data_IF_170250889613
#
_entry.id   IF_170250889613
#
_cell.length_a   1.000
_cell.length_b   1.000
_cell.length_c   1.000
_cell.angle_alpha   90.00
_cell.angle_beta   90.00
_cell.angle_gamma   90.00
#
_symmetry.space_group_name_H-M   'P 1'
#
loop_
_entity.id
_entity.type
_entity.pdbx_description
1 polymer ?
#
# COMPACT_ATOMS: atom_id res chain seq x y z
N UNK A 1 24.16 -7.32 -1.88
CA UNK A 1 25.37 -7.46 -2.37
C UNK A 1 26.44 -6.60 -2.24
N UNK A 2 27.75 -7.41 -2.28
CA UNK A 2 28.90 -6.92 -1.87
C UNK A 2 28.87 -5.43 -3.01
N UNK A 3 29.38 -4.24 -2.16
CA UNK A 3 29.52 -3.29 -2.61
C UNK A 3 30.25 -3.03 -3.93
N UNK A 4 31.23 -3.86 -4.26
CA UNK A 4 32.04 -4.25 -5.61
C UNK A 4 31.04 -4.52 -6.65
N UNK A 5 30.60 -5.43 -6.48
CA UNK A 5 29.67 -6.28 -7.18
C UNK A 5 28.34 -5.06 -7.62
N UNK A 6 27.79 -3.94 -6.61
CA UNK A 6 27.12 -2.95 -6.51
C UNK A 6 27.27 -2.10 -7.62
N UNK A 7 28.48 -1.70 -7.32
CA UNK A 7 29.20 -0.82 -7.62
C UNK A 7 29.26 -0.64 -9.30
N UNK A 8 29.32 -2.32 -9.96
CA UNK A 8 29.77 -2.69 -11.24
C UNK A 8 28.53 -2.84 -12.01
N UNK A 9 27.25 -2.78 -10.90
CA UNK A 9 25.85 -2.31 -11.51
C UNK A 9 25.99 -1.36 -12.11
N UNK A 10 26.39 -0.65 -11.27
CA UNK A 10 25.79 1.07 -11.38
C UNK A 10 26.44 1.49 -12.89
N UNK A 11 27.47 1.16 -12.75
CA UNK A 11 28.67 1.62 -13.71
C UNK A 11 28.35 0.84 -15.01
N UNK A 12 27.77 -0.74 -14.94
CA UNK A 12 27.55 -0.93 -16.40
C UNK A 12 26.19 -0.29 -16.62
N UNK A 13 24.81 -0.11 -15.95
CA UNK A 13 23.35 0.49 -16.37
C UNK A 13 23.77 2.02 -16.82
N UNK A 14 24.95 2.45 -15.94
CA UNK A 14 25.24 4.27 -16.01
C UNK A 14 25.36 4.42 -17.74
N UNK A 15 26.28 3.34 -18.27
CA UNK A 15 27.12 3.25 -19.52
C UNK A 15 26.21 2.73 -20.74
N UNK A 16 25.18 1.32 -20.35
CA UNK A 16 24.32 1.60 -21.07
C UNK A 16 23.08 2.51 -21.38
N UNK A 17 23.19 3.33 -20.25
CA UNK A 17 22.19 4.65 -20.84
C UNK A 17 22.98 5.53 -21.26
N UNK A 18 24.31 5.72 -21.79
CA UNK A 18 24.53 6.72 -22.08
C UNK A 18 25.12 7.83 -21.21
N UNK A 19 25.08 8.01 -19.96
CA UNK A 19 25.39 9.17 -18.76
C UNK A 19 26.56 9.01 -18.54
N UNK A 20 27.59 10.01 -18.84
CA UNK A 20 28.84 9.99 -18.23
C UNK A 20 28.77 10.00 -16.85
N UNK A 21 29.71 10.24 -16.00
CA UNK A 21 30.07 9.75 -14.16
C UNK A 21 29.43 11.09 -13.86
N UNK A 22 29.77 12.39 -14.37
CA UNK A 22 29.66 13.65 -14.11
C UNK A 22 27.60 14.00 -14.22
N UNK A 23 27.17 13.48 -15.27
CA UNK A 23 25.87 13.61 -15.31
C UNK A 23 24.61 12.94 -14.68
N UNK A 24 25.59 11.17 -14.47
CA UNK A 24 24.86 10.96 -13.17
C UNK A 24 24.80 11.26 -12.03
N UNK A 25 25.96 11.83 -11.74
CA UNK A 25 26.19 11.93 -10.34
C UNK A 25 25.11 13.69 -10.03
N UNK A 26 25.23 14.41 -10.95
CA UNK A 26 24.36 15.63 -10.92
C UNK A 26 22.81 14.74 -10.91
N UNK A 27 22.34 14.18 -11.42
CA UNK A 27 20.95 13.26 -11.78
C UNK A 27 20.46 12.73 -10.31
N UNK A 28 21.52 12.30 -9.44
CA UNK A 28 21.27 11.61 -8.60
C UNK A 28 21.25 12.81 -7.22
N UNK A 29 21.87 13.78 -7.53
CA UNK A 29 22.44 15.42 -6.11
C UNK A 29 23.62 14.95 -5.68
N UNK A 30 24.54 14.29 -6.36
CA UNK A 30 26.22 13.76 -5.86
C UNK A 30 26.78 14.34 -7.07
N UNK A 31 28.19 14.29 -6.10
CA UNK A 31 29.38 14.62 -7.02
C UNK A 31 30.09 13.65 -8.14
N UNK A 32 30.69 13.80 -9.10
CA UNK A 32 31.44 12.61 -9.53
C UNK A 32 32.49 12.16 -8.94
N UNK A 33 33.37 12.72 -8.02
CA UNK A 33 34.01 11.62 -7.56
C UNK A 33 33.20 11.05 -6.08
N UNK A 34 32.26 11.28 -5.80
CA UNK A 34 31.75 10.50 -4.81
C UNK A 34 30.84 9.21 -5.92
N UNK A 35 30.59 9.72 -7.37
CA UNK A 35 30.37 8.21 -7.80
C UNK A 35 31.54 7.35 -8.55
N UNK A 36 32.08 8.07 -8.44
CA UNK A 36 33.13 7.40 -8.86
C UNK A 36 33.82 6.49 -7.82
N UNK A 37 33.55 6.65 -6.53
CA UNK A 37 33.88 5.72 -5.80
C UNK A 37 33.03 4.76 -5.22
N UNK A 38 31.62 5.19 -5.46
CA UNK A 38 30.49 4.64 -5.31
C UNK A 38 30.83 3.06 -6.72
N UNK A 39 31.16 3.57 -7.70
CA UNK A 39 31.57 2.45 -8.85
C UNK A 39 32.64 1.38 -8.95
N UNK A 40 33.95 1.83 -8.02
CA UNK A 40 34.69 1.24 -7.26
C UNK A 40 34.38 0.45 -6.27
N UNK A 41 33.32 0.78 -5.62
CA UNK A 41 32.99 -0.62 -4.25
C UNK A 41 33.83 0.42 -3.06
N UNK A 42 34.63 1.52 -3.47
CA UNK A 42 35.38 2.49 -2.02
C UNK A 42 34.42 2.94 -0.98
N UNK A 43 33.05 3.39 -1.67
CA UNK A 43 31.84 4.06 -0.93
C UNK A 43 31.10 3.46 -0.82
N UNK A 44 30.20 2.54 0.26
CA UNK A 44 28.73 2.31 0.20
C UNK A 44 27.33 3.28 0.04
N UNK A 45 26.87 2.66 -1.05
CA UNK A 45 25.46 3.37 -1.02
C UNK A 45 24.71 2.97 -0.01
N UNK A 46 24.83 3.85 1.02
CA UNK A 46 23.45 3.09 2.19
C UNK A 46 22.21 3.93 2.38
N UNK A 47 22.02 4.89 1.35
CA UNK A 47 21.22 5.83 1.79
C UNK A 47 19.98 4.95 0.34
N UNK A 48 18.69 4.79 1.15
CA UNK A 48 17.55 4.32 0.11
C UNK A 48 17.18 5.73 -0.77
N UNK A 49 17.07 6.71 -0.30
CA UNK A 49 16.98 7.74 -1.46
C UNK A 49 17.70 7.86 -2.76
N UNK A 50 19.25 7.81 -2.25
CA UNK A 50 20.12 7.73 -3.47
C UNK A 50 19.81 6.44 -4.20
N UNK A 51 20.07 5.08 -3.51
CA UNK A 51 19.49 3.83 -4.58
C UNK A 51 18.50 3.81 -5.22
N UNK A 52 17.00 4.83 -4.55
CA UNK A 52 15.70 5.11 -5.14
C UNK A 52 16.01 5.61 -6.39
N UNK A 53 17.32 7.28 -6.22
CA UNK A 53 17.68 7.53 -7.29
C UNK A 53 17.93 7.08 -8.34
N UNK A 54 19.18 6.33 -8.11
CA UNK A 54 19.79 5.61 -9.03
C UNK A 54 18.99 4.49 -10.05
N UNK A 55 17.92 3.77 -8.85
CA UNK A 55 17.16 2.64 -9.75
C UNK A 55 16.39 3.34 -10.70
N UNK A 56 15.72 4.76 -10.63
CA UNK A 56 15.28 4.94 -11.56
C UNK A 56 15.88 5.85 -13.02
N UNK A 57 17.09 6.24 -12.60
CA UNK A 57 17.40 6.96 -13.62
C UNK A 57 18.59 6.13 -14.13
N UNK A 58 18.61 4.87 -14.11
CA UNK A 58 19.49 4.07 -14.49
C UNK A 58 18.19 3.05 -15.22
N UNK A 59 16.95 3.16 -14.72
CA UNK A 59 16.17 2.07 -14.98
C UNK A 59 16.32 0.52 -14.58
N UNK A 60 17.13 0.53 -13.52
CA UNK A 60 17.28 -1.01 -12.81
C UNK A 60 16.14 -1.50 -11.57
N UNK A 61 15.99 -2.43 -11.44
CA UNK A 61 15.17 -2.60 -10.22
C UNK A 61 16.24 -2.13 -9.01
N UNK A 62 15.40 -1.91 -8.07
CA UNK A 62 15.84 -1.59 -6.79
C UNK A 62 16.64 -2.67 -5.98
N UNK A 63 15.99 -3.84 -6.35
CA UNK A 63 16.71 -5.79 -6.22
C UNK A 63 18.02 -5.52 -6.63
N UNK A 64 18.40 -5.09 -7.43
CA UNK A 64 19.87 -5.10 -8.59
C UNK A 64 20.94 -4.26 -8.02
N UNK A 65 20.17 -3.50 -7.66
CA UNK A 65 21.29 -2.58 -6.59
C UNK A 65 21.39 -2.68 -5.07
N UNK A 66 20.30 -3.64 -4.97
CA UNK A 66 20.61 -3.40 -3.15
C UNK A 66 21.14 -4.98 -2.80
N UNK A 67 20.79 -6.10 -4.04
CA UNK A 67 21.38 -7.04 -3.73
C UNK A 67 20.73 -7.95 -2.71
N UNK A 68 19.26 -7.80 -2.61
CA UNK A 68 18.42 -8.27 -2.09
C UNK A 68 17.57 -9.25 -3.19
N UNK A 69 18.12 -9.58 -4.14
CA UNK A 69 17.46 -11.21 -4.65
C UNK A 69 16.90 -11.57 -3.06
N UNK A 70 15.57 -11.48 -2.46
CA UNK A 70 15.48 -11.70 -1.56
C UNK A 70 14.90 -13.06 -1.91
N UNK A 71 15.71 -13.70 -1.55
CA UNK A 71 15.94 -15.51 -1.39
C UNK A 71 15.24 -15.75 -0.62
N UNK A 72 15.38 -14.93 0.64
CA UNK A 72 14.35 -14.86 1.85
C UNK A 72 12.94 -14.40 1.83
N UNK A 73 12.86 -14.55 0.78
CA UNK A 73 10.90 -14.05 0.54
C UNK A 73 10.31 -14.83 -0.58
N UNK A 74 10.81 -15.79 -0.51
CA UNK A 74 10.01 -16.51 -1.09
C UNK A 74 9.15 -17.67 -0.05
N UNK A 75 9.25 -17.20 1.31
CA UNK A 75 8.59 -17.85 2.42
C UNK A 75 7.62 -16.68 2.63
N UNK A 76 6.56 -17.04 2.23
CA UNK A 76 5.43 -16.21 2.39
C UNK A 76 5.23 -15.59 4.19
N UNK A 77 5.74 -14.43 4.33
CA UNK A 77 5.37 -14.06 5.68
C UNK A 77 4.18 -14.42 6.41
N UNK A 78 3.16 -14.22 5.29
CA UNK A 78 1.62 -14.49 5.99
C UNK A 78 1.01 -15.66 5.79
N UNK A 79 1.49 -16.23 6.68
CA UNK A 79 0.43 -18.04 6.44
C UNK A 79 -0.77 -18.21 5.94
N UNK A 80 -1.77 -17.23 5.85
CA UNK A 80 -3.30 -16.99 5.32
C UNK A 80 -2.71 -16.73 3.92
N UNK A 81 -1.81 -16.53 3.05
CA UNK A 81 -1.39 -15.99 1.88
C UNK A 81 -1.97 -16.95 0.99
N UNK A 82 -1.10 -18.72 0.79
CA UNK A 82 -1.11 -19.91 0.20
C UNK A 82 -2.50 -20.52 0.40
N UNK A 83 -3.50 -20.35 1.49
CA UNK A 83 -4.82 -20.67 1.69
C UNK A 83 -5.95 -19.62 0.46
N UNK A 84 -5.00 -18.51 0.92
CA UNK A 84 -6.21 -17.27 -0.24
C UNK A 84 -5.72 -17.58 -1.80
N UNK A 85 -4.67 -17.39 -1.93
CA UNK A 85 -4.06 -17.98 -3.36
C UNK A 85 -4.71 -19.33 -3.85
N UNK A 86 -4.74 -20.34 -3.17
CA UNK A 86 -5.64 -21.76 -3.40
C UNK A 86 -7.04 -20.90 -3.31
N UNK A 87 -7.49 -20.50 -3.07
CA UNK A 87 -9.18 -19.85 -3.31
C UNK A 87 -9.21 -19.64 -4.35
N UNK A 88 -8.34 -18.20 -4.87
CA UNK A 88 -8.52 -17.95 -5.78
C UNK A 88 -7.73 -18.39 -7.44
N UNK A 89 -7.30 -19.53 -7.28
CA UNK A 89 -6.93 -20.35 -8.55
C UNK A 89 -8.03 -21.47 -8.56
N UNK A 90 -8.95 -21.78 -7.57
CA UNK A 90 -10.07 -22.60 -8.15
C UNK A 90 -10.86 -22.00 -9.32
N UNK A 91 -10.97 -22.98 -9.96
CA UNK A 91 -12.13 -22.28 -11.39
C UNK A 91 -13.11 -23.27 -10.95
N UNK A 92 -13.86 -22.75 -10.58
CA UNK A 92 -15.37 -22.93 -9.96
C UNK A 92 -16.37 -24.06 -11.16
N UNK A 93 -16.12 -22.90 -12.70
CA UNK A 93 -16.63 -22.78 -13.67
C UNK A 93 -16.49 -24.89 -14.70
N UNK A 94 -15.10 -24.82 -13.82
CA UNK A 94 -14.66 -26.35 -14.40
C UNK A 94 -14.96 -27.50 -13.50
N UNK A 95 -14.90 -27.10 -12.10
CA UNK A 95 -16.00 -27.74 -11.18
C UNK A 95 -17.29 -28.11 -11.55
N UNK A 96 -18.07 -26.95 -12.25
CA UNK A 96 -19.43 -27.31 -12.55
C UNK A 96 -19.63 -27.90 -13.91
N UNK A 97 -18.37 -28.17 -14.70
CA UNK A 97 -18.43 -28.95 -16.04
C UNK A 97 -18.25 -30.60 -15.55
N UNK A 98 -17.47 -30.65 -14.61
CA UNK A 98 -17.30 -32.01 -13.75
C UNK A 98 -17.90 -32.82 -12.93
N UNK A 99 -19.20 -31.75 -12.18
CA UNK A 99 -20.02 -32.17 -11.52
C UNK A 99 -21.29 -31.85 -11.79
N UNK A 100 -22.03 -32.67 -12.68
CA UNK A 100 -23.40 -32.68 -13.10
C UNK A 100 -24.13 -31.82 -12.24
N UNK A 101 -23.79 -32.01 -10.69
CA UNK A 101 -25.12 -31.53 -9.63
C UNK A 101 -23.90 -30.65 -9.05
N UNK A 102 -23.69 -29.60 -8.61
CA UNK A 102 -23.65 -28.70 -7.43
C UNK A 102 -24.88 -28.14 -6.57
N UNK A 103 -24.95 -29.30 -5.67
CA UNK A 103 -26.01 -29.28 -4.25
C UNK A 103 -25.25 -28.06 -3.40
N UNK A 104 -24.62 -27.38 -3.33
CA UNK A 104 -24.01 -26.55 -2.87
C UNK A 104 -25.36 -25.56 -2.48
N UNK A 105 -25.40 -24.63 -1.39
CA UNK A 105 -26.73 -23.61 -1.05
C UNK A 105 -26.19 -22.70 -1.78
N UNK A 106 -27.34 -22.09 -2.47
CA UNK A 106 -27.50 -20.67 -2.90
C UNK A 106 -26.97 -19.95 -2.03
N UNK A 107 -25.76 -19.34 -2.05
CA UNK A 107 -25.06 -18.03 -1.28
C UNK A 107 -26.05 -16.69 -2.12
N UNK A 108 -26.91 -15.99 -0.90
CA UNK A 108 -27.58 -14.67 -0.94
C UNK A 108 -26.54 -13.81 -1.54
N UNK A 109 -26.38 -12.92 -2.45
CA UNK A 109 -25.21 -11.75 -2.61
C UNK A 109 -25.54 -10.93 -1.33
N UNK A 110 -26.49 -10.26 -0.91
CA UNK A 110 -26.60 -9.49 0.11
C UNK A 110 -26.03 -10.05 1.45
N UNK A 111 -26.24 -11.19 1.65
CA UNK A 111 -25.78 -11.56 3.10
C UNK A 111 -23.95 -11.44 2.52
N UNK A 112 -23.78 -12.05 1.36
CA UNK A 112 -22.14 -12.34 0.96
C UNK A 112 -21.65 -10.93 0.80
N UNK A 113 -22.32 -9.75 0.49
CA UNK A 113 -21.92 -8.49 0.51
C UNK A 113 -21.60 -7.58 2.06
N UNK A 114 -22.63 -8.22 2.93
CA UNK A 114 -22.68 -7.89 4.37
C UNK A 114 -21.53 -8.56 5.00
N UNK A 115 -20.82 -9.68 4.74
CA UNK A 115 -19.74 -10.63 5.17
C UNK A 115 -18.36 -9.57 4.74
N UNK A 116 -18.37 -9.46 3.48
CA UNK A 116 -17.27 -9.40 2.86
C UNK A 116 -17.17 -7.52 3.54
N UNK A 117 -17.99 -6.85 3.92
CA UNK A 117 -18.11 -5.76 4.62
C UNK A 117 -17.09 -5.55 5.96
N UNK A 118 -18.21 -6.47 6.74
CA UNK A 118 -17.39 -7.40 8.12
C UNK A 118 -15.89 -7.46 7.82
N UNK A 119 -15.81 -8.40 6.84
CA UNK A 119 -14.37 -8.54 6.74
C UNK A 119 -13.26 -7.73 6.66
N UNK A 120 -13.79 -6.20 5.41
CA UNK A 120 -13.24 -5.16 5.45
C UNK A 120 -12.64 -4.19 6.86
N UNK A 121 -13.98 -4.54 7.72
CA UNK A 121 -14.11 -3.79 8.96
C UNK A 121 -12.80 -4.03 9.80
N UNK A 122 -12.82 -5.53 9.70
CA UNK A 122 -11.94 -6.81 10.46
C UNK A 122 -10.36 -6.32 9.92
N UNK A 123 -10.26 -5.96 8.83
CA UNK A 123 -8.89 -5.73 7.87
C UNK A 123 -8.77 -4.08 8.73
N UNK A 124 -9.46 -3.06 8.66
CA UNK A 124 -9.45 -1.48 8.98
C UNK A 124 -9.16 -1.58 10.50
N UNK A 125 -9.50 -2.63 11.30
CA UNK A 125 -9.23 -2.60 12.37
C UNK A 125 -7.47 -3.49 13.08
N UNK A 126 -7.08 -3.42 12.09
CA UNK A 126 -6.12 -4.60 12.15
C UNK A 126 -5.81 -5.74 12.04
N UNK A 127 -6.42 -6.76 12.66
CA UNK A 127 -7.19 -8.16 12.70
C UNK A 127 -6.56 -8.76 11.65
N UNK A 128 -6.04 -8.41 11.00
CA UNK A 128 -5.24 -9.36 9.72
C UNK A 128 -5.30 -10.70 9.88
N UNK A 129 -4.88 -11.70 10.77
CA UNK A 129 -4.90 -13.35 11.24
C UNK A 129 -6.51 -13.96 10.95
N UNK A 130 -7.18 -12.93 11.39
CA UNK A 130 -8.60 -12.77 11.66
C UNK A 130 -9.23 -13.16 10.14
N UNK A 131 -8.97 -12.03 9.62
CA UNK A 131 -9.36 -11.45 8.06
C UNK A 131 -9.15 -12.69 7.08
N UNK A 132 -7.60 -13.20 7.27
CA UNK A 132 -7.34 -14.27 6.55
C UNK A 132 -7.41 -15.43 6.85
N UNK A 133 -7.78 -15.73 7.83
CA UNK A 133 -8.70 -17.48 7.77
C UNK A 133 -10.35 -17.01 7.28
N UNK A 134 -10.80 -16.26 7.47
CA UNK A 134 -12.33 -15.76 6.42
C UNK A 134 -12.57 -16.13 4.88
N UNK A 135 -11.19 -14.98 4.46
CA UNK A 135 -11.48 -14.95 3.38
C UNK A 135 -11.53 -16.12 2.12
N UNK A 136 -10.65 -17.11 2.45
CA UNK A 136 -10.93 -18.35 1.21
C UNK A 136 -11.83 -18.82 1.28
N UNK A 137 -12.72 -18.47 2.46
CA UNK A 137 -14.34 -19.05 2.51
C UNK A 137 -15.40 -18.29 1.02
N UNK A 138 -15.23 -17.06 1.94
CA UNK A 138 -16.08 -15.35 1.40
C UNK A 138 -15.29 -15.67 -0.33
N UNK A 139 -14.53 -15.83 -0.57
CA UNK A 139 -14.22 -16.10 -2.16
C UNK A 139 -14.72 -17.16 -3.15
N UNK A 140 -14.80 -18.23 -2.76
CA UNK A 140 -15.25 -19.65 -2.82
C UNK A 140 -17.02 -19.21 -3.06
N UNK A 141 -17.47 -18.84 -1.69
CA UNK A 141 -19.00 -18.24 -2.00
C UNK A 141 -19.29 -17.25 -3.07
N UNK A 142 -18.44 -16.16 -3.14
CA UNK A 142 -18.16 -15.26 -4.32
C UNK A 142 -18.21 -15.91 -5.89
N UNK A 143 -17.44 -16.93 -5.66
CA UNK A 143 -17.68 -17.47 -7.37
C UNK A 143 -18.77 -18.36 -7.71
N UNK A 144 -19.39 -19.38 -6.28
CA UNK A 144 -20.08 -20.02 -6.39
C UNK A 144 -21.36 -19.17 -6.27
N UNK A 145 -21.51 -18.00 -6.35
CA UNK A 145 -22.72 -17.23 -6.26
C UNK A 145 -22.89 -16.29 -7.81
N UNK A 146 -21.21 -16.44 -8.42
CA UNK A 146 -21.40 -15.84 -9.66
C UNK A 146 -21.45 -16.92 -10.73
N UNK A 147 -21.75 -17.80 -10.56
CA UNK A 147 -21.64 -19.30 -11.55
C UNK A 147 -22.91 -19.77 -11.29
N UNK A 148 -23.93 -18.92 -10.80
CA UNK A 148 -25.67 -20.00 -10.04
C UNK A 148 -26.34 -19.28 -11.18
N UNK A 149 -26.97 -20.08 -11.88
CA UNK A 149 -28.34 -19.83 -12.72
C UNK A 149 -29.37 -19.26 -12.33
N UNK A 150 -29.51 -17.43 -13.07
CA UNK A 150 -30.80 -17.19 -12.79
C UNK A 150 -30.53 -16.32 -11.33
N UNK A 151 -29.26 -15.90 -10.94
CA UNK A 151 -28.93 -14.96 -9.74
C UNK A 151 -29.18 -13.79 -10.32
N UNK A 152 -29.36 -12.65 -9.52
CA UNK A 152 -29.12 -11.43 -10.00
C UNK A 152 -27.66 -11.18 -9.98
N UNK A 153 -27.25 -10.69 -11.17
CA UNK A 153 -25.82 -10.39 -11.70
C UNK A 153 -25.54 -9.39 -11.21
N UNK A 154 -26.25 -7.99 -11.34
CA UNK A 154 -25.36 -6.97 -10.80
C UNK A 154 -25.17 -6.51 -8.94
N UNK A 155 -26.00 -7.50 -8.03
CA UNK A 155 -25.81 -8.28 -6.90
C UNK A 155 -24.85 -8.85 -6.71
N UNK A 156 -25.35 -10.03 -6.99
CA UNK A 156 -23.61 -11.11 -7.11
C UNK A 156 -21.70 -10.27 -7.47
N UNK A 157 -22.27 -9.43 -8.60
CA UNK A 157 -21.13 -8.83 -9.16
C UNK A 157 -20.67 -7.76 -8.22
N UNK A 158 -21.35 -7.00 -7.47
CA UNK A 158 -21.36 -6.39 -6.27
C UNK A 158 -20.73 -6.80 -4.93
N UNK A 159 -21.07 -8.06 -4.49
CA UNK A 159 -20.62 -8.28 -3.30
C UNK A 159 -19.21 -9.17 -3.94
N UNK A 160 -19.04 -9.98 -5.11
CA UNK A 160 -17.65 -10.27 -5.57
C UNK A 160 -16.53 -8.77 -6.01
N UNK A 161 -16.85 -8.46 -6.38
CA UNK A 161 -16.14 -6.99 -5.74
C UNK A 161 -15.76 -6.43 -4.98
N UNK A 162 -16.49 -6.76 -3.69
CA UNK A 162 -16.43 -6.32 -2.19
C UNK A 162 -15.27 -7.30 -1.50
N UNK A 163 -15.63 -8.69 -2.02
CA UNK A 163 -14.74 -9.57 -1.79
C UNK A 163 -13.44 -9.76 -2.18
N UNK A 164 -13.21 -9.49 -3.29
CA UNK A 164 -11.97 -9.45 -3.98
C UNK A 164 -11.10 -7.76 -3.63
N UNK A 165 -12.10 -6.56 -3.50
CA UNK A 165 -11.29 -5.22 -2.93
C UNK A 165 -10.64 -5.79 -1.21
N UNK A 166 -11.64 -6.21 -0.49
CA UNK A 166 -10.97 -6.86 0.82
C UNK A 166 -9.75 -7.73 0.49
N UNK A 167 -9.71 -8.42 -0.09
CA UNK A 167 -8.86 -9.93 -0.37
C UNK A 167 -7.34 -9.13 -0.64
N UNK A 168 -7.53 -8.30 -2.17
CA UNK A 168 -6.81 -6.82 -2.51
C UNK A 168 -5.65 -5.90 -1.18
N UNK A 169 -6.69 -5.46 -0.87
CA UNK A 169 -6.52 -4.65 0.93
C UNK A 169 -5.47 -5.41 1.93
N UNK A 170 -5.95 -6.65 2.18
CA UNK A 170 -4.92 -7.33 2.71
C UNK A 170 -3.84 -7.75 2.65
N UNK A 171 -3.89 -8.04 1.22
CA UNK A 171 -2.80 -8.96 0.74
C UNK A 171 -1.53 -7.91 0.66
N UNK A 172 -2.00 -6.82 0.04
CA UNK A 172 -0.86 -5.69 -0.21
C UNK A 172 -0.91 -5.15 1.04
N UNK A 173 -1.17 -5.06 1.60
CA UNK A 173 -0.71 -5.06 3.22
C UNK A 173 -0.16 -5.67 3.76
N UNK A 174 -0.01 -6.76 3.90
CA UNK A 174 0.98 -8.15 4.54
C UNK A 174 2.04 -8.36 3.44
N UNK A 175 1.90 -7.42 2.07
CA UNK A 175 3.63 -7.51 1.29
C UNK A 175 3.30 -8.51 0.12
N UNK A 176 1.77 -9.11 -0.09
CA UNK A 176 1.54 -9.89 -1.19
C UNK A 176 1.62 -9.26 -2.09
N UNK A 177 2.05 -8.71 -3.19
CA UNK A 177 1.94 -7.53 -4.09
C UNK A 177 1.59 -8.26 -5.55
N UNK A 178 1.38 -9.80 -5.80
CA UNK A 178 1.30 -9.94 -7.19
C UNK A 178 -0.18 -10.82 -6.79
N UNK A 179 -0.52 -11.19 -5.54
CA UNK A 179 -1.53 -12.12 -5.23
C UNK A 179 -2.40 -10.93 -5.27
N UNK A 180 -2.03 -9.75 -4.59
CA UNK A 180 -2.79 -8.34 -4.36
C UNK A 180 -3.51 -7.78 -5.44
N UNK A 181 -2.76 -7.77 -6.89
CA UNK A 181 -2.84 -7.36 -8.31
C UNK A 181 -3.82 -8.46 -8.61
N UNK A 182 -3.89 -9.98 -8.50
CA UNK A 182 -4.97 -10.39 -8.75
C UNK A 182 -6.14 -10.76 -8.21
N UNK A 183 -6.20 -10.26 -7.20
CA UNK A 183 -7.75 -9.84 -6.55
C UNK A 183 -7.92 -8.24 -6.78
N UNK A 184 -7.28 -7.27 -7.17
CA UNK A 184 -7.52 -6.11 -7.42
C UNK A 184 -8.31 -6.30 -8.84
N UNK A 185 -7.29 -7.14 -9.84
CA UNK A 185 -8.05 -7.32 -11.06
C UNK A 185 -9.33 -7.83 -11.17
N UNK A 186 -9.37 -8.39 -10.41
CA UNK A 186 -11.10 -9.21 -10.40
C UNK A 186 -11.82 -8.45 -9.82
N UNK A 187 -11.43 -7.80 -8.58
CA UNK A 187 -12.50 -6.38 -8.06
C UNK A 187 -12.71 -5.96 -9.18
N UNK A 188 -11.77 -5.47 -10.15
CA UNK A 188 -12.25 -3.96 -11.04
C UNK A 188 -13.30 -4.96 -11.80
N UNK A 189 -13.09 -6.32 -12.43
CA UNK A 189 -13.70 -6.78 -13.32
C UNK A 189 -15.13 -6.99 -13.23
N UNK A 190 -15.08 -7.61 -11.71
CA UNK A 190 -16.69 -7.86 -10.91
C UNK A 190 -17.36 -6.54 -10.75
N UNK A 191 -16.56 -5.00 -10.34
CA UNK A 191 -17.38 -3.88 -10.26
C UNK A 191 -17.85 -3.47 -12.14
N UNK A 192 -17.49 -3.44 -12.69
CA UNK A 192 -17.75 -3.17 -14.27
C UNK A 192 -18.84 -3.79 -14.53
N UNK A 193 -19.28 -5.28 -14.18
CA UNK A 193 -20.68 -6.18 -14.74
C UNK A 193 -21.55 -5.47 -13.68
N UNK A 194 -21.26 -4.76 -12.35
CA UNK A 194 -22.04 -4.63 -11.29
C UNK A 194 -23.08 -3.41 -11.76
N UNK A 195 -22.59 -3.03 -12.92
CA UNK A 195 -23.83 -1.36 -13.29
C UNK A 195 -23.78 -0.45 -11.76
N UNK A 196 -22.78 -0.21 -11.62
CA UNK A 196 -22.51 0.88 -10.29
C UNK A 196 -21.50 1.51 -10.21
N UNK A 197 -21.28 2.93 -10.86
CA UNK A 197 -20.43 3.95 -11.21
C UNK A 197 -19.18 3.91 -10.03
N UNK A 198 -20.11 4.30 -9.21
CA UNK A 198 -18.86 4.50 -7.44
C UNK A 198 -18.59 3.12 -7.11
N UNK A 199 -18.60 2.06 -7.10
CA UNK A 199 -18.23 0.42 -6.98
C UNK A 199 -16.98 0.49 -7.52
N UNK A 200 -17.05 0.82 -9.12
CA UNK A 200 -15.97 0.75 -10.24
C UNK A 200 -14.78 1.89 -9.24
N UNK A 201 -15.53 3.00 -9.07
CA UNK A 201 -14.35 4.05 -8.83
C UNK A 201 -13.36 3.11 -7.46
N UNK A 202 -14.50 2.75 -6.36
CA UNK A 202 -13.96 1.95 -5.36
C UNK A 202 -12.92 0.83 -5.80
N UNK A 203 -13.26 0.41 -6.81
CA UNK A 203 -12.08 -0.58 -7.09
C UNK A 203 -11.22 0.16 -7.80
N UNK A 204 -10.93 1.48 -8.69
CA UNK A 204 -10.04 1.71 -9.00
C UNK A 204 -9.21 2.61 -8.45
N UNK A 205 -9.91 2.81 -6.77
CA UNK A 205 -8.92 3.43 -5.99
C UNK A 205 -8.17 2.51 -4.98
N UNK A 206 -8.05 1.01 -4.94
CA UNK A 206 -7.52 -0.12 -4.40
C UNK A 206 -6.90 -0.51 -5.28
N UNK A 207 -7.00 -0.76 -6.87
CA UNK A 207 -6.40 -1.19 -7.95
C UNK A 207 -4.91 -0.15 -7.85
N UNK A 208 -5.26 1.33 -7.40
CA UNK A 208 -4.11 2.76 -7.71
C UNK A 208 -3.12 2.09 -6.31
N UNK A 209 -3.30 1.78 -5.40
CA UNK A 209 -2.35 1.62 -4.18
C UNK A 209 -1.92 0.33 -4.87
N UNK A 210 -2.76 -0.19 -5.42
CA UNK A 210 -2.23 -2.20 -5.75
C UNK A 210 -0.44 -1.81 -6.58
N UNK A 211 -1.16 -0.58 -7.52
CA UNK A 211 0.26 -0.56 -8.82
C UNK A 211 1.49 0.20 -8.03
N UNK A 212 1.00 1.17 -6.64
CA UNK A 212 2.19 1.97 -5.53
C UNK A 212 2.80 0.93 -5.51
N UNK A 213 2.13 -0.15 -4.44
CA UNK A 213 3.19 -1.09 -4.04
C UNK A 213 4.02 -1.76 -5.08
N UNK A 214 3.54 -2.05 -6.28
CA UNK A 214 4.08 -2.68 -7.97
C UNK A 214 5.34 -1.93 -8.25
N UNK A 215 5.57 -0.78 -7.05
CA UNK A 215 6.70 0.21 -8.08
C UNK A 215 6.24 0.79 -9.58
N UNK A 216 4.70 0.85 -9.92
CA UNK A 216 4.11 1.24 -11.05
C UNK A 216 3.44 2.64 -10.49
N UNK A 217 3.77 3.98 -10.37
CA UNK A 217 2.92 4.91 -9.59
C UNK A 217 2.55 5.78 -10.57
N UNK A 218 2.86 5.94 -12.21
CA UNK A 218 2.43 6.62 -13.27
C UNK A 218 1.23 5.99 -12.98
N UNK A 219 0.76 4.57 -13.97
CA UNK A 219 -0.45 3.68 -13.76
C UNK A 219 -1.44 3.89 -12.93
N UNK A 220 -0.67 4.00 -11.66
CA UNK A 220 -1.68 4.57 -10.42
C UNK A 220 -2.12 5.93 -10.55
N UNK A 221 -1.42 6.65 -10.95
CA UNK A 221 -2.15 8.31 -10.79
C UNK A 221 -2.69 8.24 -12.10
N UNK A 222 -2.59 7.92 -13.15
CA UNK A 222 -3.58 7.78 -14.48
C UNK A 222 -5.01 7.01 -14.27
N UNK A 223 -4.86 5.67 -13.58
CA UNK A 223 -6.26 5.12 -12.86
C UNK A 223 -6.80 6.46 -11.83
N UNK A 224 -6.09 6.75 -10.93
CA UNK A 224 -7.03 7.19 -10.00
C UNK A 224 -6.97 9.00 -10.57
N UNK A 225 -6.77 9.36 -11.29
CA UNK A 225 -7.33 10.32 -11.85
C UNK A 225 -8.56 10.35 -12.79
N UNK A 226 -8.15 9.41 -13.90
CA UNK A 226 -9.47 8.92 -15.03
C UNK A 226 -10.87 8.56 -13.89
N UNK A 227 -10.31 7.49 -13.01
CA UNK A 227 -11.64 7.66 -12.42
C UNK A 227 -12.22 8.40 -11.70
N UNK A 228 -11.47 9.60 -11.04
CA UNK A 228 -11.67 10.41 -10.06
C UNK A 228 -12.52 11.34 -11.30
N UNK A 229 -11.72 11.66 -13.03
CA UNK A 229 -12.89 12.68 -13.37
C UNK A 229 -13.72 11.64 -14.27
N UNK A 230 -14.01 10.65 -13.76
CA UNK A 230 -15.20 10.45 -14.42
C UNK A 230 -16.54 10.00 -13.50
N UNK A 231 -15.97 10.20 -12.17
CA UNK A 231 -16.73 10.08 -11.06
C UNK A 231 -17.72 11.56 -10.87
N UNK A 232 -16.71 12.59 -11.33
CA UNK A 232 -17.08 14.17 -10.96
C UNK A 232 -18.12 14.64 -11.75
N UNK A 233 -17.87 14.17 -12.96
CA UNK A 233 -19.13 14.61 -14.28
C UNK A 233 -20.10 13.71 -14.13
N UNK A 234 -20.28 12.71 -12.77
CA UNK A 234 -21.51 12.34 -12.66
C UNK A 234 -22.36 12.29 -11.38
N UNK A 235 -21.06 13.37 -10.15
CA UNK A 235 -21.48 12.97 -9.04
C UNK A 235 -22.26 14.30 -8.34
N UNK A 236 -23.11 13.82 -7.76
CA UNK A 236 -24.46 14.40 -6.96
C UNK A 236 -23.95 15.71 -5.71
N UNK A 237 -24.21 17.11 -6.21
CA UNK A 237 -24.15 17.85 -5.35
C UNK A 237 -24.29 17.44 -3.70
N UNK A 238 -23.36 17.69 -2.75
CA UNK A 238 -23.19 17.28 -1.57
C UNK A 238 -23.23 15.54 -1.02
N UNK A 239 -23.23 14.53 -2.48
CA UNK A 239 -23.65 13.38 -2.03
C UNK A 239 -21.81 13.11 -1.15
N UNK A 240 -22.27 12.23 -0.16
CA UNK A 240 -20.94 12.26 1.21
C UNK A 240 -20.01 11.11 0.49
N UNK A 241 -20.75 9.56 -0.11
CA UNK A 241 -20.04 8.73 -0.35
C UNK A 241 -19.22 9.03 -1.81
N UNK A 242 -19.63 9.73 -2.59
CA UNK A 242 -19.15 10.21 -4.07
C UNK A 242 -18.09 11.05 -3.84
N UNK A 243 -18.03 12.01 -2.55
CA UNK A 243 -16.73 12.90 -1.77
C UNK A 243 -16.05 12.10 -1.20
N UNK A 244 -16.52 10.95 -0.57
CA UNK A 244 -15.42 10.09 0.00
C UNK A 244 -14.73 9.70 -1.26
N UNK A 245 -14.87 8.50 -1.88
CA UNK A 245 -14.09 8.20 -3.18
C UNK A 245 -13.45 9.32 -3.90
N UNK A 246 -14.08 10.07 -4.05
CA UNK A 246 -13.29 11.14 -5.68
C UNK A 246 -12.17 11.67 -4.59
N UNK A 247 -12.67 12.35 -2.64
CA UNK A 247 -11.49 12.79 -2.30
C UNK A 247 -10.29 11.64 -2.22
N UNK A 248 -10.42 10.36 -1.99
CA UNK A 248 -9.94 8.91 -1.35
C UNK A 248 -8.67 8.70 -2.85
N UNK A 249 -9.39 8.74 -4.09
CA UNK A 249 -8.74 8.87 -5.82
C UNK A 249 -7.79 10.05 -5.26
N UNK A 250 -7.88 11.04 -5.11
CA UNK A 250 -7.06 12.04 -5.33
C UNK A 250 -5.63 12.17 -4.53
N UNK A 251 -5.91 11.50 -3.31
CA UNK A 251 -5.33 10.77 -2.14
C UNK A 251 -4.25 9.95 -2.91
N UNK A 252 -4.93 8.45 -3.20
CA UNK A 252 -3.95 7.76 -4.21
C UNK A 252 -3.30 8.39 -5.41
N UNK A 253 -3.71 9.17 -5.97
CA UNK A 253 -2.81 10.43 -7.16
C UNK A 253 -1.50 10.67 -6.35
N UNK A 254 -2.03 11.79 -5.48
CA UNK A 254 -0.93 12.39 -4.37
C UNK A 254 0.37 11.20 -4.16
N UNK A 255 -0.33 10.01 -3.46
CA UNK A 255 0.84 9.05 -2.97
C UNK A 255 1.71 9.00 -4.04
N UNK A 256 1.05 8.32 -5.23
CA UNK A 256 1.76 8.29 -6.38
C UNK A 256 2.81 8.86 -6.82
N UNK A 257 2.07 10.48 -7.15
CA UNK A 257 3.73 11.58 -7.37
C UNK A 257 4.10 11.67 -6.41
N UNK A 258 4.23 11.26 -5.39
CA UNK A 258 4.92 11.26 -4.12
C UNK A 258 6.31 10.11 -4.46
N UNK A 259 5.75 8.80 -4.79
CA UNK A 259 6.46 7.90 -5.27
C UNK A 259 7.43 8.24 -6.41
N UNK A 260 6.59 9.35 -7.69
CA UNK A 260 7.68 9.81 -8.67
C UNK A 260 8.22 11.47 -8.05
N UNK A 261 8.25 11.77 -6.96
CA UNK A 261 8.96 12.54 -6.59
C UNK A 261 8.69 14.12 -7.46
N UNK A 262 7.06 13.86 -7.57
CA UNK A 262 6.29 15.23 -8.36
C UNK A 262 6.39 16.14 -7.21
N UNK A 263 6.87 16.92 -6.57
CA UNK A 263 6.81 17.82 -5.78
C UNK A 263 5.60 18.97 -6.64
N UNK A 264 5.29 19.19 -7.28
CA UNK A 264 4.22 20.44 -8.28
C UNK A 264 2.94 19.56 -8.07
N UNK A 265 2.85 18.34 -8.56
CA UNK A 265 1.48 17.73 -8.40
C UNK A 265 1.23 17.06 -7.31
N UNK A 266 1.92 16.90 -6.14
CA UNK A 266 1.42 16.11 -4.59
C UNK A 266 0.64 17.65 -4.11
N UNK A 267 1.42 18.66 -3.72
CA UNK A 267 0.28 20.08 -3.02
C UNK A 267 -1.06 20.26 -3.85
N UNK A 268 -0.80 20.02 -5.31
CA UNK A 268 -1.91 20.60 -5.95
C UNK A 268 -3.23 19.27 -5.93
N UNK A 269 -2.98 17.76 -5.55
CA UNK A 269 -3.95 16.71 -5.57
C UNK A 269 -4.08 16.74 -3.97
N UNK A 270 -3.25 17.25 -2.81
CA UNK A 270 -3.72 17.23 -1.45
C UNK A 270 -4.80 18.19 -1.47
N UNK A 271 -4.82 19.37 -2.35
CA UNK A 271 -5.46 20.53 -2.25
C UNK A 271 -6.73 20.07 -2.85
N UNK A 272 -6.93 19.19 -3.68
CA UNK A 272 -8.22 18.85 -4.68
C UNK A 272 -9.11 17.74 -3.10
N UNK A 273 -8.25 16.86 -2.70
CA UNK A 273 -8.78 15.96 -1.78
C UNK A 273 -9.41 17.35 -0.68
N UNK A 274 -8.42 17.86 0.12
CA UNK A 274 -9.09 18.67 0.99
C UNK A 274 -10.11 19.55 0.62
N UNK A 275 -10.19 19.93 -0.67
CA UNK A 275 -11.54 20.58 -0.91
C UNK A 275 -12.47 19.71 -0.32
N UNK A 276 -12.87 18.45 -1.12
CA UNK A 276 -13.48 17.52 -0.46
C UNK A 276 -13.95 17.16 0.65
N UNK A 277 -12.78 17.15 1.58
CA UNK A 277 -13.09 16.57 2.66
C UNK A 277 -14.14 18.09 3.33
N UNK A 278 -13.49 18.99 3.21
CA UNK A 278 -14.09 20.14 3.59
C UNK A 278 -15.45 20.02 3.44
N UNK A 279 -16.06 19.52 2.17
CA UNK A 279 -17.29 19.68 1.75
C UNK A 279 -18.03 18.64 2.41
N UNK A 280 -17.26 17.80 2.50
CA UNK A 280 -17.75 16.43 3.39
C UNK A 280 -17.82 16.73 4.83
N UNK A 281 -17.44 17.69 5.55
CA UNK A 281 -17.92 18.23 6.39
C UNK A 281 -17.41 17.67 7.92
N UNK A 282 -17.09 16.00 7.96
CA UNK A 282 -16.28 15.45 9.30
C UNK A 282 -15.54 14.08 8.21
N UNK A 283 -14.84 13.27 9.24
CA UNK A 283 -13.71 11.90 9.08
C UNK A 283 -15.13 11.33 8.60
N UNK A 284 -15.42 9.91 7.78
CA UNK A 284 -16.23 9.37 7.74
C UNK A 284 -15.46 7.96 6.92
N UNK A 285 -16.09 6.83 6.96
CA UNK A 285 -15.57 5.68 6.75
C UNK A 285 -16.36 4.97 5.14
N UNK A 286 -17.11 6.10 4.36
CA UNK A 286 -17.91 5.47 3.38
C UNK A 286 -16.89 4.71 2.12
N UNK A 287 -17.49 3.81 2.03
CA UNK A 287 -16.46 2.64 1.31
C UNK A 287 -15.13 1.95 1.65
N UNK A 288 -15.12 2.18 2.86
CA UNK A 288 -13.92 1.90 3.21
C UNK A 288 -12.52 2.61 3.10
N UNK A 289 -12.83 3.94 2.61
CA UNK A 289 -11.95 5.07 2.29
C UNK A 289 -10.96 5.85 3.85
N UNK A 290 -12.07 5.45 4.46
CA UNK A 290 -11.48 6.43 6.09
C UNK A 290 -11.36 7.95 5.60
N UNK A 291 -12.51 8.23 4.43
CA UNK A 291 -11.79 9.96 3.94
C UNK A 291 -12.42 10.96 5.26
N UNK A 292 -11.34 12.18 5.39
CA UNK A 292 -11.67 13.29 5.58
C UNK A 292 -10.43 14.31 5.54
N UNK A 293 -10.77 15.32 6.82
CA UNK A 293 -9.68 16.11 7.38
C UNK A 293 -8.57 15.44 7.66
N UNK A 294 -8.70 14.54 8.71
CA UNK A 294 -7.72 13.92 9.68
C UNK A 294 -6.47 13.07 7.92
N UNK A 295 -7.56 12.09 7.61
CA UNK A 295 -7.07 11.79 6.28
C UNK A 295 -6.25 11.72 5.41
N UNK A 296 -6.57 13.31 4.85
CA UNK A 296 -5.59 14.18 3.94
C UNK A 296 -4.55 14.76 5.20
N UNK A 297 -4.40 15.08 6.19
CA UNK A 297 -3.15 15.32 6.70
C UNK A 297 -2.31 14.09 7.13
N UNK A 298 -3.10 12.84 7.20
CA UNK A 298 -2.15 11.30 7.21
C UNK A 298 -2.09 11.71 6.07
N UNK A 299 -2.05 11.79 4.85
CA UNK A 299 -1.71 11.91 3.13
C UNK A 299 -0.35 12.88 3.17
N UNK A 300 -0.16 13.78 3.59
CA UNK A 300 0.38 14.83 3.81
C UNK A 300 1.67 14.26 4.39
N UNK A 301 1.65 13.81 5.44
CA UNK A 301 2.56 13.06 6.28
C UNK A 301 3.43 12.09 5.04
N UNK A 302 2.68 10.90 5.12
CA UNK A 302 2.98 10.31 4.24
C UNK A 302 3.64 10.67 2.57
N UNK A 303 3.61 11.76 2.52
CA UNK A 303 3.91 12.08 0.99
C UNK A 303 5.26 13.33 1.15
N UNK A 304 5.05 13.76 2.48
CA UNK A 304 6.32 14.64 2.87
C UNK A 304 7.64 13.86 3.24
N UNK A 305 7.07 12.77 4.01
CA UNK A 305 8.35 11.65 4.07
C UNK A 305 8.79 11.27 2.57
N UNK A 306 7.98 10.96 1.90
CA UNK A 306 8.59 10.60 0.37
C UNK A 306 8.96 11.01 -0.39
N UNK A 307 9.00 12.30 -0.04
CA UNK A 307 9.64 13.38 -1.24
C UNK A 307 10.87 13.52 -0.28
N UNK A 308 10.73 13.42 0.60
CA UNK A 308 12.26 13.44 1.40
C UNK A 308 12.18 14.56 2.27
N UNK A 309 10.77 14.77 3.02
CA UNK A 309 10.65 16.53 3.78
C UNK A 309 10.20 15.67 5.01
N UNK A 310 11.15 15.09 5.91
CA UNK A 310 10.65 14.58 7.36
C UNK A 310 10.44 15.77 7.96
N UNK A 311 11.52 17.15 8.23
CA UNK A 311 10.69 18.01 8.92
C UNK A 311 9.10 18.59 9.06
N UNK A 312 8.26 18.44 7.70
CA UNK A 312 7.09 18.87 7.49
C UNK A 312 5.98 17.97 8.24
N UNK A 313 6.85 15.84 7.98
CA UNK A 313 6.55 14.86 8.43
C UNK A 313 6.31 15.09 10.35
N UNK A 314 7.15 15.70 10.24
CA UNK A 314 7.04 15.36 12.16
C UNK A 314 6.27 16.64 12.48
N UNK A 315 6.96 17.88 11.77
CA UNK A 315 5.67 18.80 12.33
C UNK A 315 4.34 18.70 12.35
N UNK A 316 3.70 18.03 11.17
CA UNK A 316 2.46 17.86 10.71
C UNK A 316 1.73 16.48 11.74
N UNK A 317 2.92 15.71 11.92
CA UNK A 317 2.57 14.26 12.66
C UNK A 317 2.17 14.56 14.47
N UNK A 318 2.94 15.24 15.17
CA UNK A 318 2.94 15.50 15.98
C UNK A 318 1.95 15.91 16.71
N UNK A 319 1.39 17.29 15.50
CA UNK A 319 0.07 17.86 15.84
C UNK A 319 -1.02 17.23 15.88
N UNK A 320 -1.25 16.38 15.22
CA UNK A 320 -2.27 15.36 14.04
C UNK A 320 -3.02 14.37 15.40
N UNK A 321 -4.55 15.18 15.81
CA UNK A 321 -4.98 14.43 16.38
C UNK A 321 -5.93 13.47 15.74
N UNK A 322 -5.44 12.14 16.01
CA UNK A 322 -6.19 11.02 15.20
C UNK A 322 -7.27 10.45 15.84
N UNK A 323 -7.91 11.06 16.94
CA UNK A 323 -9.06 10.62 17.27
C UNK A 323 -10.26 11.23 17.04
N UNK A 324 -10.40 11.86 16.22
CA UNK A 324 -11.89 12.30 15.16
C UNK A 324 -11.54 10.95 14.27
N UNK A 325 -10.83 10.07 13.90
CA UNK A 325 -11.02 9.08 12.97
C UNK A 325 -12.06 8.21 13.99
N UNK A 326 -13.03 7.57 12.75
CA UNK A 326 -13.87 6.47 13.57
C UNK A 326 -13.41 5.88 14.01
N UNK A 327 -14.09 4.66 15.39
CA UNK A 327 -12.90 4.48 16.37
C UNK A 327 -12.74 2.62 16.10
N UNK A 328 -13.16 2.30 14.62
CA UNK A 328 -12.25 1.11 14.08
C UNK A 328 -11.67 0.82 13.19
N UNK A 329 -11.08 2.13 12.83
CA UNK A 329 -10.01 2.43 11.99
C UNK A 329 -8.59 2.69 12.60
N UNK A 330 -8.16 1.65 13.37
CA UNK A 330 -7.33 1.32 14.15
C UNK A 330 -5.66 1.19 13.08
N UNK A 331 -5.63 0.77 11.78
CA UNK A 331 -4.71 0.50 10.76
C UNK A 331 -4.38 1.87 9.94
N UNK A 332 -5.74 2.63 10.11
CA UNK A 332 -5.24 3.97 10.11
C UNK A 332 -4.42 5.09 11.02
N UNK A 333 -4.77 4.70 12.50
CA UNK A 333 -4.41 5.77 13.11
C UNK A 333 -2.72 5.22 13.12
N UNK A 334 -2.73 3.87 13.29
CA UNK A 334 -1.00 3.29 13.76
C UNK A 334 -0.14 3.34 12.15
N UNK A 335 -1.11 3.88 10.90
CA UNK A 335 0.22 4.40 9.91
C UNK A 335 0.28 5.64 10.13
N UNK A 336 -0.07 6.36 10.86
CA UNK A 336 0.82 7.97 11.62
C UNK A 336 1.69 7.26 12.61
N UNK A 337 1.82 6.20 13.54
CA UNK A 337 2.60 6.10 14.00
C UNK A 337 3.78 5.61 13.45
N UNK A 338 3.48 4.86 12.20
CA UNK A 338 4.60 4.08 11.20
C UNK A 338 5.45 5.50 10.74
N UNK A 339 4.86 6.02 9.89
CA UNK A 339 5.13 7.20 8.79
C UNK A 339 5.77 8.51 9.76
N UNK A 340 5.28 8.33 11.31
CA UNK A 340 6.67 9.23 12.11
C UNK A 340 7.70 8.43 12.83
N UNK A 341 7.81 7.45 12.92
CA UNK A 341 9.13 6.52 12.97
C UNK A 341 9.79 6.23 11.78
N UNK A 342 9.31 6.54 10.31
CA UNK A 342 10.27 6.76 9.28
C UNK A 342 10.59 8.01 9.16
N UNK A 343 9.85 9.55 9.71
CA UNK A 343 10.23 10.74 9.63
C UNK A 343 11.73 10.63 10.82
N UNK A 344 11.86 10.26 11.82
CA UNK A 344 12.47 9.96 12.83
C UNK A 344 13.76 9.72 12.61
N UNK A 345 13.40 8.14 11.91
CA UNK A 345 14.28 7.55 11.39
C UNK A 345 15.41 8.08 9.83
N UNK A 346 14.40 8.74 9.12
CA UNK A 346 15.77 9.56 8.02
C UNK A 346 16.41 10.89 9.12
N UNK A 347 15.70 11.35 10.28
CA UNK A 347 16.16 12.71 10.81
C UNK A 347 17.40 12.27 12.01
N UNK A 348 17.73 10.77 11.84
CA UNK A 348 18.53 10.34 12.74
C UNK A 348 18.33 10.12 14.54
N UNK A 349 16.78 10.49 14.90
CA UNK A 349 16.24 10.41 16.28
C UNK A 349 15.61 8.88 16.63
N UNK A 350 16.67 8.31 16.50
CA UNK A 350 16.90 6.15 16.38
C UNK A 350 15.73 5.91 17.83
N UNK A 351 15.80 6.60 19.16
CA UNK A 351 14.97 6.78 20.15
C UNK A 351 13.37 6.97 20.08
N UNK A 352 13.38 8.03 19.62
CA UNK A 352 12.02 8.71 19.26
C UNK A 352 11.68 7.85 18.12
N UNK A 353 12.30 6.90 17.30
CA UNK A 353 11.52 6.07 15.96
C UNK A 353 11.30 4.50 16.84
N UNK A 354 11.75 4.11 17.96
CA UNK A 354 11.78 3.06 18.37
C UNK A 354 10.43 3.10 19.36
N UNK A 355 10.65 4.51 20.26
CA UNK A 355 9.29 4.30 21.11
C UNK A 355 8.44 4.29 20.42
N UNK A 356 7.89 5.08 18.81
CA UNK A 356 7.06 5.24 18.51
C UNK A 356 6.80 4.29 17.74
N UNK A 357 7.50 2.74 17.73
CA UNK A 357 7.24 1.99 16.96
C UNK A 357 6.87 0.86 18.41
N UNK A 358 6.98 1.04 19.24
CA UNK A 358 6.40 -0.04 20.49
C UNK A 358 4.96 0.67 20.90
N UNK A 359 4.50 2.08 20.85
CA UNK A 359 3.35 2.53 21.09
C UNK A 359 2.75 1.96 19.48
N UNK A 360 2.99 1.89 18.42
CA UNK A 360 2.43 1.05 17.03
C UNK A 360 1.70 -0.51 17.59
N UNK A 361 2.77 -1.03 17.75
CA UNK A 361 3.01 -2.64 18.34
C UNK A 361 1.92 -2.76 19.32
N UNK A 362 1.63 -1.71 20.42
CA UNK A 362 1.11 -2.00 21.35
C UNK A 362 -0.80 -1.93 20.69
N UNK A 363 -1.09 -1.42 20.22
CA UNK A 363 -2.54 -0.76 19.06
C UNK A 363 -2.36 -1.89 18.14
N UNK A 364 -1.48 -2.42 17.40
CA UNK A 364 -1.79 -3.70 16.16
C UNK A 364 -0.85 -3.98 15.97
N UNK A 365 0.26 -4.94 16.81
CA UNK A 365 0.83 -6.25 16.55
C UNK A 365 0.96 -6.59 14.97
N UNK A 366 -0.12 -7.35 14.44
CA UNK A 366 0.10 -7.66 13.42
C UNK A 366 0.08 -6.61 12.13
N UNK A 367 0.01 -5.51 12.40
CA UNK A 367 0.10 -4.41 11.23
C UNK A 367 1.99 -4.51 11.58
N UNK A 368 2.14 -4.10 12.91
CA UNK A 368 3.59 -3.99 12.89
C UNK A 368 4.37 -5.27 12.58
N UNK A 369 3.73 -6.48 12.61
CA UNK A 369 4.64 -7.96 11.45
C UNK A 369 4.83 -7.88 10.66
N UNK A 370 3.81 -7.86 10.15
CA UNK A 370 3.26 -8.46 8.77
C UNK A 370 3.67 -6.59 7.79
N UNK A 371 3.96 -5.74 7.99
CA UNK A 371 3.82 -4.43 7.05
C UNK A 371 5.22 -4.02 6.64
N UNK A 372 5.35 -4.18 5.21
CA UNK A 372 6.67 -4.24 4.69
C UNK A 372 7.01 -3.00 5.08
N UNK A 373 6.89 -1.91 5.27
CA UNK A 373 7.46 -0.33 5.67
C UNK A 373 8.29 -0.49 7.07
N UNK A 374 7.63 -1.54 7.91
CA UNK A 374 8.29 -1.78 9.84
C UNK A 374 9.30 -2.60 9.27
N UNK A 375 10.16 -3.27 8.23
CA UNK A 375 10.48 -4.04 8.62
C UNK A 375 12.46 -3.43 7.72
N UNK A 376 11.40 -2.35 6.82
CA UNK A 376 12.14 -0.95 6.20
C UNK A 376 13.38 -0.01 7.28
N UNK A 377 12.40 0.22 8.43
CA UNK A 377 12.66 1.10 9.08
C UNK A 377 13.70 0.36 10.33
N UNK A 378 13.15 -1.02 10.86
CA UNK A 378 13.28 -2.03 11.65
C UNK A 378 15.01 -2.11 11.24
N UNK A 379 15.17 -2.56 9.80
CA UNK A 379 16.45 -3.11 9.48
C UNK A 379 17.27 -1.76 8.95
N UNK A 380 16.75 -0.61 8.88
CA UNK A 380 17.79 0.78 8.84
C UNK A 380 18.42 1.01 10.69
N UNK A 381 17.30 1.08 11.53
CA UNK A 381 17.75 1.09 12.85
C UNK A 381 18.50 0.01 13.45
N UNK A 382 18.71 -0.91 13.01
CA UNK A 382 19.70 -1.83 13.36
C UNK A 382 21.19 -2.18 13.08
N UNK A 383 21.03 -1.45 11.51
CA UNK A 383 22.07 -0.69 10.98
C UNK A 383 22.97 0.23 11.52
N UNK A 384 22.40 0.84 12.70
CA UNK A 384 23.09 1.96 13.49
C UNK A 384 22.89 1.67 14.73
N UNK A 385 22.65 0.58 14.92
CA UNK A 385 22.35 0.29 16.81
C UNK A 385 23.35 0.85 17.90
N UNK A 386 22.41 1.89 18.48
CA UNK A 386 23.43 1.80 19.91
C UNK A 386 22.65 1.36 20.79
N UNK A 387 22.60 0.39 21.42
CA UNK A 387 22.35 -0.44 22.59
C UNK A 387 21.46 0.22 23.44
N UNK A 388 22.43 1.14 24.36
CA UNK A 388 22.42 1.92 25.56
C UNK A 388 21.07 3.25 25.52
N UNK A 389 20.70 3.44 23.96
CA UNK A 389 19.15 4.66 23.52
C UNK A 389 18.34 3.80 23.11
N UNK A 390 18.72 1.94 22.40
CA UNK A 390 17.28 1.95 22.18
C UNK A 390 17.47 0.41 22.14
N UNK A 391 17.35 0.31 23.89
CA UNK A 391 17.60 -1.30 24.34
C UNK A 391 16.24 -2.20 23.96
N UNK A 392 14.99 -1.58 23.75
CA UNK A 392 14.01 -2.68 22.43
C UNK A 392 14.34 -2.90 21.28
N UNK A 393 15.22 -1.94 20.72
CA UNK A 393 14.93 -2.46 18.83
C UNK A 393 15.68 -4.08 18.73
N UNK A 394 16.26 -4.33 19.45
CA UNK A 394 16.14 -5.82 18.80
C UNK A 394 15.10 -6.94 19.42
N UNK A 395 13.87 -6.63 20.72
CA UNK A 395 13.24 -7.50 21.10
C UNK A 395 11.48 -7.04 19.88
N UNK A 396 11.66 -6.03 19.54
CA UNK A 396 11.02 -5.69 18.67
C UNK A 396 10.83 -6.03 17.48
N UNK A 397 12.50 -5.98 16.95
CA UNK A 397 12.58 -6.32 15.79
C UNK A 397 12.47 -7.94 15.24
N UNK A 398 13.03 -8.92 16.86
CA UNK A 398 12.20 -10.29 16.78
C UNK A 398 11.05 -10.42 16.88
N UNK A 399 9.99 -9.84 17.22
CA UNK A 399 8.43 -9.51 17.22
C UNK A 399 7.97 -9.52 16.11
N UNK A 400 8.54 -8.87 15.72
CA UNK A 400 8.48 -8.14 13.72
C UNK A 400 9.06 -9.49 12.78
N UNK A 401 10.01 -10.36 13.14
CA UNK A 401 10.27 -11.66 11.96
C UNK A 401 11.15 -10.73 11.61
N UNK A 402 12.05 -9.77 12.05
CA UNK A 402 13.16 -9.16 11.19
C UNK A 402 14.70 -9.49 11.06
N UNK A 403 14.42 -10.29 12.71
CA UNK A 403 16.04 -10.64 13.13
C UNK A 403 15.65 -12.00 13.99
#
# INVERSE_FOLDING_TARGET
VDPATRGQTIKRARRKNGYSQSVLAGLVGRSESWLSQVERGILIVDSHEILNRLSRVLRLDITELTGTESEAVTDMRYDAARTIERAMMRYSALETIVTETSTEPRVDPDVLFAQAHHAYATYQAARYDEVGRGLPRLIRDAEAAANTPGADRPAVCAARAMVYNTTAALLRKVGEKDLAWQAADRAMSAAAWADQPLLTAVAAYRMAYVFISRGRPREAAELAMCAAGTLERRMRPGNPEELSVYGGLHLAAATAAAAEFDRVAVPRLLRQAHRAAERLGGDRNLHGTAFGRTNVAIHTISTAIATGDARTAVDVGEDLDVSALPAGLVSRRVQVSLDLARAYTQRRQDAAAVHTLLDAEHLAPELIRYHPGTTGVLTELLRREHRRSTPELRPLARRAGVV
#
